data_IF_456450323739
#
_entry.id   IF_456450323739
#
_cell.length_a   1.000
_cell.length_b   1.000
_cell.length_c   1.000
_cell.angle_alpha   90.00
_cell.angle_beta   90.00
_cell.angle_gamma   90.00
#
_symmetry.space_group_name_H-M   'P 1'
#
loop_
_entity.id
_entity.type
_entity.pdbx_description
1 polymer ?
#
# COMPACT_ATOMS: atom_id res chain seq x y z
N UNK A 1 -10.76 21.87 -16.75
CA UNK A 1 -10.50 20.47 -16.99
C UNK A 1 -12.21 19.38 -16.80
N UNK A 2 -12.56 18.48 -17.50
CA UNK A 2 -13.68 17.75 -16.61
C UNK A 2 -13.00 16.78 -15.10
N UNK A 3 -13.46 16.56 -14.06
CA UNK A 3 -12.60 16.27 -12.76
C UNK A 3 -12.80 14.33 -13.42
N UNK A 4 -12.01 13.72 -13.48
CA UNK A 4 -11.61 12.38 -14.07
C UNK A 4 -12.14 11.89 -12.50
N UNK A 5 -12.99 10.45 -12.56
CA UNK A 5 -13.49 9.83 -11.39
C UNK A 5 -12.27 8.83 -11.30
N UNK A 6 -12.84 7.71 -10.18
CA UNK A 6 -11.81 6.77 -9.89
C UNK A 6 -11.83 6.09 -10.56
N UNK A 7 -12.80 5.53 -11.66
CA UNK A 7 -12.72 5.09 -12.25
C UNK A 7 -11.89 4.72 -13.60
N UNK A 8 -11.87 6.19 -14.21
CA UNK A 8 -11.05 6.73 -15.42
C UNK A 8 -9.40 6.87 -14.91
N UNK A 9 -8.85 6.99 -13.93
CA UNK A 9 -8.13 7.14 -12.99
C UNK A 9 -7.14 5.85 -12.78
N UNK A 10 -8.14 4.69 -12.32
CA UNK A 10 -7.80 3.20 -12.55
C UNK A 10 -7.15 2.97 -14.01
N UNK A 11 -8.43 2.88 -14.75
CA UNK A 11 -8.35 2.79 -16.15
C UNK A 11 -6.89 3.28 -16.85
N UNK A 12 -6.13 4.19 -16.63
CA UNK A 12 -5.26 4.70 -16.41
C UNK A 12 -4.22 3.98 -16.06
N UNK A 13 -3.93 3.83 -15.10
CA UNK A 13 -2.77 3.36 -14.41
C UNK A 13 -2.40 2.03 -14.98
N UNK A 14 -4.08 1.29 -15.15
CA UNK A 14 -3.86 -0.41 -15.64
C UNK A 14 -3.38 -0.32 -16.73
N UNK A 15 -3.45 0.36 -17.76
CA UNK A 15 -3.47 0.47 -19.08
C UNK A 15 -1.78 0.97 -19.10
N UNK A 16 -0.72 1.72 -18.14
CA UNK A 16 0.35 2.28 -18.18
C UNK A 16 0.88 1.11 -17.41
N UNK A 17 0.67 0.74 -16.44
CA UNK A 17 0.95 -0.87 -15.37
C UNK A 17 1.20 -1.91 -16.97
N UNK A 18 0.25 -2.25 -17.64
CA UNK A 18 0.37 -3.52 -18.39
C UNK A 18 1.06 -3.09 -19.44
N UNK A 19 1.86 -1.93 -19.68
CA UNK A 19 2.42 -1.45 -20.60
C UNK A 19 4.11 -1.65 -20.19
N UNK A 20 4.29 -1.51 -19.10
CA UNK A 20 5.30 -1.95 -18.11
C UNK A 20 5.64 -3.03 -17.78
N UNK A 21 5.02 -3.86 -17.88
CA UNK A 21 4.72 -5.56 -17.58
C UNK A 21 5.07 -6.15 -18.86
N UNK A 22 4.73 -5.56 -20.07
CA UNK A 22 5.07 -6.14 -21.35
C UNK A 22 6.65 -5.92 -21.96
N UNK A 23 7.23 -4.52 -21.19
CA UNK A 23 8.21 -4.80 -21.88
C UNK A 23 9.25 -5.78 -20.99
N UNK A 24 8.87 -5.62 -19.59
CA UNK A 24 9.69 -6.78 -18.59
C UNK A 24 9.45 -7.93 -19.03
N UNK A 25 8.36 -8.67 -19.58
CA UNK A 25 7.93 -9.99 -20.64
C UNK A 25 8.65 -10.05 -21.56
N UNK A 26 8.92 -8.75 -22.35
CA UNK A 26 9.57 -9.11 -23.87
C UNK A 26 11.08 -9.00 -23.36
N UNK A 27 12.01 -8.33 -22.61
CA UNK A 27 12.95 -8.00 -22.02
C UNK A 27 13.56 -9.96 -21.62
N UNK A 28 12.78 -10.68 -21.04
CA UNK A 28 12.54 -11.74 -20.41
C UNK A 28 12.83 -12.43 -21.65
N UNK A 29 12.23 -12.43 -22.84
CA UNK A 29 12.05 -13.70 -23.93
C UNK A 29 13.06 -13.14 -24.85
N UNK A 30 13.84 -11.94 -24.77
CA UNK A 30 15.12 -11.59 -25.33
C UNK A 30 16.20 -12.02 -24.68
N UNK A 31 16.68 -12.25 -23.80
CA UNK A 31 17.33 -12.80 -22.52
C UNK A 31 17.37 -14.93 -22.59
N UNK A 32 15.76 -15.22 -22.82
CA UNK A 32 15.96 -16.66 -22.61
C UNK A 32 16.10 -16.56 -24.12
N UNK A 33 16.36 -15.82 -25.07
CA UNK A 33 16.72 -16.21 -26.87
C UNK A 33 18.17 -16.13 -27.47
N UNK A 34 19.22 -15.63 -25.70
CA UNK A 34 20.72 -15.30 -25.90
C UNK A 34 20.37 -13.62 -27.23
N UNK A 35 19.23 -13.21 -26.80
CA UNK A 35 19.17 -11.93 -28.19
C UNK A 35 20.05 -10.75 -26.99
N UNK A 36 20.26 -10.98 -25.89
CA UNK A 36 20.66 -9.79 -24.47
C UNK A 36 20.98 -10.68 -23.39
N UNK A 37 22.12 -9.80 -22.87
CA UNK A 37 23.01 -10.59 -22.11
C UNK A 37 21.97 -10.17 -20.74
N UNK A 38 22.79 -11.20 -19.73
CA UNK A 38 22.35 -10.42 -18.35
C UNK A 38 22.29 -9.11 -17.31
N UNK A 39 23.20 -8.52 -18.34
CA UNK A 39 23.74 -6.93 -17.42
C UNK A 39 22.28 -5.82 -18.19
N UNK A 40 22.01 -6.63 -19.58
CA UNK A 40 20.51 -6.11 -19.97
C UNK A 40 19.40 -6.18 -19.51
N UNK A 41 19.50 -7.59 -19.43
CA UNK A 41 18.06 -7.78 -18.30
C UNK A 41 18.44 -7.46 -17.15
N UNK A 42 19.02 -7.31 -16.16
CA UNK A 42 18.95 -6.97 -15.25
C UNK A 42 18.65 -5.55 -15.02
N UNK A 43 19.17 -4.70 -16.13
CA UNK A 43 18.58 -3.02 -16.17
C UNK A 43 17.25 -3.01 -16.68
N UNK A 44 16.47 -3.88 -17.41
CA UNK A 44 15.39 -3.98 -18.07
C UNK A 44 14.50 -4.27 -16.95
N UNK A 45 14.56 -5.20 -15.61
CA UNK A 45 13.97 -5.13 -14.33
C UNK A 45 13.94 -4.08 -13.38
N UNK A 46 15.18 -3.52 -13.34
CA UNK A 46 15.13 -2.05 -11.96
C UNK A 46 14.69 -0.91 -12.87
N UNK A 47 14.82 -1.03 -14.39
CA UNK A 47 14.12 0.55 -14.98
C UNK A 47 12.53 -0.05 -15.42
N UNK A 48 11.98 -1.48 -15.45
CA UNK A 48 10.38 -1.67 -15.10
C UNK A 48 10.10 -1.64 -13.77
N UNK A 49 10.56 -1.48 -12.95
CA UNK A 49 10.18 -1.45 -11.39
C UNK A 49 9.97 -0.46 -11.54
N UNK A 50 11.41 0.85 -11.73
CA UNK A 50 11.46 1.95 -11.73
C UNK A 50 9.35 2.49 -12.11
N UNK A 51 9.52 2.02 -13.08
CA UNK A 51 8.49 2.62 -13.43
C UNK A 51 7.33 2.41 -13.70
N UNK A 52 6.92 1.10 -13.09
CA UNK A 52 5.84 0.64 -12.14
C UNK A 52 5.60 1.49 -10.44
N UNK A 53 6.12 1.35 -10.06
CA UNK A 53 6.32 2.45 -8.83
C UNK A 53 5.82 4.07 -9.38
N UNK A 54 6.83 4.60 -10.30
CA UNK A 54 6.23 5.78 -10.33
C UNK A 54 4.36 6.00 -10.97
N UNK A 55 4.28 4.93 -11.78
CA UNK A 55 2.74 4.77 -12.11
C UNK A 55 2.12 4.66 -11.25
N UNK A 56 2.35 4.02 -10.31
CA UNK A 56 1.50 4.00 -8.88
C UNK A 56 1.35 5.28 -7.98
N UNK A 57 2.64 5.94 -7.80
CA UNK A 57 2.72 7.23 -7.41
C UNK A 57 1.66 8.04 -7.88
N UNK A 58 2.05 8.59 -9.59
CA UNK A 58 0.86 9.04 -10.12
C UNK A 58 -0.77 8.56 -10.14
N UNK A 59 -0.35 7.52 -9.65
CA UNK A 59 -2.33 6.82 -9.55
C UNK A 59 -2.88 7.56 -8.12
N UNK A 60 -1.59 7.66 -7.23
CA UNK A 60 -2.19 7.78 -5.43
C UNK A 60 -2.55 9.32 -6.16
N UNK A 61 -1.24 10.16 -6.51
CA UNK A 61 -1.99 11.43 -6.93
C UNK A 61 -3.28 11.77 -7.26
N UNK A 62 -3.13 11.57 -8.52
CA UNK A 62 -4.58 11.49 -9.73
C UNK A 62 -5.40 11.23 -8.74
N UNK A 63 -5.78 10.16 -7.76
CA UNK A 63 -6.96 9.61 -7.33
C UNK A 63 -7.32 10.89 -6.25
N UNK A 64 -6.38 10.98 -5.43
CA UNK A 64 -6.24 11.97 -3.85
C UNK A 64 -7.06 13.70 -4.78
N UNK A 65 -6.69 13.85 -5.67
CA UNK A 65 -7.20 15.63 -6.63
C UNK A 65 -8.38 14.72 -7.25
N UNK A 66 -8.62 13.99 -7.60
CA UNK A 66 -10.31 13.13 -7.79
C UNK A 66 -11.17 13.18 -6.40
N UNK A 67 -10.40 12.64 -5.31
CA UNK A 67 -11.40 12.91 -4.45
C UNK A 67 -11.51 14.23 -3.84
N UNK A 68 -10.34 15.21 -3.45
CA UNK A 68 -10.77 16.70 -3.35
C UNK A 68 -11.59 17.14 -4.07
N UNK A 69 -11.77 16.70 -5.24
CA UNK A 69 -12.49 17.81 -6.48
C UNK A 69 -14.14 17.20 -6.33
N UNK A 70 -14.64 16.09 -5.27
CA UNK A 70 -15.92 15.63 -5.28
C UNK A 70 -15.91 14.37 -6.53
N UNK A 71 -14.83 14.75 -7.74
CA UNK A 71 -15.33 13.36 -9.03
C UNK A 71 -15.06 12.07 -8.22
N UNK A 72 -14.37 11.59 -7.52
CA UNK A 72 -13.92 10.77 -7.35
C UNK A 72 -15.11 9.74 -7.91
N UNK A 73 -16.43 9.81 -7.60
CA UNK A 73 -17.42 8.57 -7.69
C UNK A 73 -17.58 7.86 -6.52
N UNK A 74 -16.90 7.93 -5.77
CA UNK A 74 -16.39 7.07 -4.42
C UNK A 74 -17.17 7.86 -2.98
N UNK A 75 -18.60 6.34 -2.95
CA UNK A 75 -19.69 6.69 -2.35
C UNK A 75 -18.91 7.23 -0.88
N UNK A 76 -17.73 6.68 -0.14
CA UNK A 76 -17.56 6.68 0.91
C UNK A 76 -16.62 7.84 1.29
N UNK A 77 -16.13 8.41 -0.17
CA UNK A 77 -15.27 9.61 0.12
C UNK A 77 -15.72 11.27 0.47
N UNK A 78 -15.27 11.90 1.05
CA UNK A 78 -15.90 13.66 1.12
C UNK A 78 -14.66 14.07 1.45
N UNK A 79 -14.60 15.67 0.63
CA UNK A 79 -13.83 16.59 1.15
C UNK A 79 -14.03 17.29 2.47
N UNK A 80 -13.15 17.71 3.34
CA UNK A 80 -13.15 18.24 4.00
C UNK A 80 -12.79 19.64 3.65
N UNK A 81 -12.94 20.20 2.63
CA UNK A 81 -11.85 21.46 2.41
C UNK A 81 -12.62 21.12 0.71
N UNK A 82 -13.70 21.82 -0.12
CA UNK A 82 -13.61 21.89 -0.97
C UNK A 82 -12.63 23.03 -2.06
N UNK A 83 -12.21 22.49 -2.98
CA UNK A 83 -11.41 23.14 -4.00
C UNK A 83 -12.38 23.51 -5.23
N UNK A 84 -11.87 25.02 -5.34
CA UNK A 84 -12.42 25.65 -7.15
C UNK A 84 -11.80 24.84 -8.31
N UNK A 85 -10.72 24.14 -8.28
CA UNK A 85 -10.00 24.17 -9.02
C UNK A 85 -8.69 23.00 -8.99
N UNK A 86 -8.92 21.72 -9.83
CA UNK A 86 -7.23 21.07 -9.64
C UNK A 86 -6.41 21.79 -9.32
N UNK A 87 -6.07 23.27 -10.07
CA UNK A 87 -4.83 24.04 -9.89
C UNK A 87 -4.72 24.30 -8.62
N UNK A 88 -5.57 24.87 -7.74
CA UNK A 88 -5.60 25.31 -6.64
C UNK A 88 -5.86 24.32 -5.61
N UNK A 89 -6.05 23.16 -5.59
CA UNK A 89 -5.91 21.85 -4.81
C UNK A 89 -4.75 21.55 -5.36
N UNK A 90 -4.18 21.51 -5.97
CA UNK A 90 -2.33 21.81 -6.19
C UNK A 90 -1.40 22.99 -5.75
N UNK A 91 -1.90 23.94 -5.67
CA UNK A 91 -0.96 24.90 -4.49
C UNK A 91 -1.13 24.66 -3.34
N UNK A 92 -2.21 24.84 -2.51
CA UNK A 92 -2.33 24.06 -1.52
C UNK A 92 -1.80 23.08 -0.87
N UNK A 93 -1.61 21.90 -1.80
CA UNK A 93 -0.98 20.54 -1.19
C UNK A 93 1.20 20.83 -1.23
N UNK A 94 1.01 21.86 -2.23
CA UNK A 94 2.75 21.95 -2.23
C UNK A 94 2.91 23.12 -1.15
N UNK A 95 2.36 23.98 -1.16
CA UNK A 95 2.55 25.15 -0.37
C UNK A 95 2.84 24.94 1.00
N UNK A 96 4.00 25.72 1.13
CA UNK A 96 4.81 25.51 2.53
C UNK A 96 6.00 24.37 2.52
N UNK A 97 6.31 23.83 1.43
CA UNK A 97 7.21 23.17 1.32
C UNK A 97 8.26 22.88 0.65
N UNK A 98 8.67 24.33 -0.29
CA UNK A 98 9.80 24.55 -0.79
C UNK A 98 10.30 23.58 -2.06
N UNK A 99 8.96 22.84 -2.07
CA UNK A 99 9.27 21.64 -3.18
C UNK A 99 8.33 21.69 -4.03
N UNK A 100 8.55 21.71 -5.52
CA UNK A 100 7.93 21.90 -7.00
C UNK A 100 6.80 20.42 -7.07
N UNK A 101 6.61 19.66 -6.39
CA UNK A 101 5.86 18.20 -5.93
C UNK A 101 5.74 17.85 -4.75
N UNK A 102 4.73 16.76 -4.43
CA UNK A 102 4.12 16.08 -3.75
C UNK A 102 4.59 14.86 -3.29
N UNK A 103 5.10 14.53 -2.05
CA UNK A 103 5.76 13.04 -1.88
C UNK A 103 4.73 12.40 -1.00
N UNK A 104 4.17 11.22 -2.35
CA UNK A 104 3.00 10.17 -2.15
C UNK A 104 3.58 9.02 -1.01
N UNK A 105 4.56 8.41 -1.52
CA UNK A 105 5.92 7.55 -0.67
C UNK A 105 7.02 7.84 0.18
N UNK A 106 6.91 7.33 1.16
CA UNK A 106 6.31 6.09 1.89
C UNK A 106 4.54 6.51 2.14
N UNK A 107 3.76 5.34 2.05
CA UNK A 107 2.78 5.69 1.84
C UNK A 107 1.63 6.45 3.84
N UNK A 108 2.86 6.20 4.41
CA UNK A 108 2.41 7.02 5.86
C UNK A 108 2.46 8.22 5.52
N UNK A 109 2.87 8.76 4.37
CA UNK A 109 2.89 10.47 4.21
C UNK A 109 1.50 10.72 3.59
N UNK A 110 0.70 9.66 2.81
CA UNK A 110 -0.20 9.64 1.35
C UNK A 110 -1.82 9.68 3.37
N UNK A 111 -1.51 9.02 4.14
CA UNK A 111 -2.34 8.85 4.77
C UNK A 111 -2.48 10.02 5.63
N UNK A 112 -1.58 10.36 6.50
CA UNK A 112 -1.36 11.58 7.49
C UNK A 112 -1.85 12.94 6.41
N UNK A 113 -1.80 13.36 4.63
CA UNK A 113 -2.40 13.97 3.80
C UNK A 113 -3.46 13.69 4.31
N UNK A 114 -4.45 12.78 3.79
CA UNK A 114 -6.05 11.88 3.80
C UNK A 114 -6.24 12.69 5.11
N UNK A 115 -5.94 12.56 5.94
CA UNK A 115 -6.51 12.58 7.42
C UNK A 115 -6.76 14.13 7.52
N UNK A 116 -6.05 15.13 6.92
CA UNK A 116 -6.00 16.15 6.74
C UNK A 116 -7.27 16.85 5.63
N UNK A 117 -7.19 16.23 4.73
CA UNK A 117 -8.30 16.31 4.07
C UNK A 117 -9.19 16.24 3.40
N UNK A 118 -9.50 14.77 4.15
CA UNK A 118 -9.92 13.86 3.87
C UNK A 118 -11.07 13.37 4.72
N UNK A 119 -12.27 13.16 4.73
CA UNK A 119 -13.34 12.68 5.73
C UNK A 119 -12.64 11.27 6.51
N UNK A 120 -12.30 10.92 7.63
CA UNK A 120 -11.77 9.63 7.87
C UNK A 120 -10.43 9.10 6.78
N UNK A 121 -10.12 10.08 6.17
CA UNK A 121 -8.99 9.44 5.43
C UNK A 121 -9.72 8.69 3.79
N UNK A 122 -10.41 8.61 3.48
CA UNK A 122 -11.34 7.74 2.68
C UNK A 122 -10.75 8.22 1.06
N UNK A 123 -10.45 7.26 0.62
CA UNK A 123 -10.28 6.04 0.33
C UNK A 123 -9.01 5.37 0.85
N UNK A 124 -8.13 6.51 1.01
CA UNK A 124 -6.29 5.80 1.35
C UNK A 124 -5.93 5.00 3.12
N UNK A 125 -7.25 5.62 3.50
CA UNK A 125 -7.59 4.84 5.32
C UNK A 125 -8.00 3.47 5.08
N UNK A 126 -8.36 3.28 3.99
CA UNK A 126 -8.58 1.77 3.66
C UNK A 126 -7.37 0.99 3.96
N UNK A 127 -5.98 1.18 3.66
CA UNK A 127 -4.88 0.77 3.83
C UNK A 127 -4.21 0.37 5.29
N UNK A 128 -4.76 1.31 6.21
CA UNK A 128 -4.27 1.52 7.41
C UNK A 128 -4.07 0.61 8.70
N UNK A 129 -5.10 -0.58 8.37
CA UNK A 129 -5.03 -1.57 9.70
C UNK A 129 -4.43 -2.77 8.53
N UNK A 130 -3.96 -2.78 7.69
CA UNK A 130 -3.92 -3.97 6.65
C UNK A 130 -2.25 -3.95 6.39
N UNK A 131 -1.36 -4.71 7.69
CA UNK A 131 -0.25 -4.71 7.60
C UNK A 131 0.40 -5.47 6.09
N UNK A 132 -0.03 -6.28 5.42
CA UNK A 132 0.22 -7.16 4.41
C UNK A 132 0.17 -6.04 3.01
N UNK A 133 -0.81 -5.36 3.24
CA UNK A 133 -0.65 -4.28 1.72
C UNK A 133 -0.05 -3.10 2.20
N UNK A 134 0.14 -2.77 3.45
CA UNK A 134 1.41 -1.33 3.95
C UNK A 134 2.46 -2.36 3.39
N UNK A 135 3.00 -3.52 4.18
CA UNK A 135 4.33 -3.88 4.16
C UNK A 135 4.91 -4.10 2.53
N UNK A 136 3.47 -4.94 1.50
CA UNK A 136 3.82 -4.52 0.12
C UNK A 136 4.10 -3.35 -0.60
N UNK A 137 3.61 -1.97 0.07
CA UNK A 137 3.71 -0.92 -0.47
C UNK A 137 5.33 -0.18 0.01
N UNK A 138 5.72 -0.62 1.33
CA UNK A 138 6.68 -0.34 2.00
C UNK A 138 8.06 -0.90 1.06
N UNK A 139 7.86 -2.46 1.24
CA UNK A 139 8.60 -3.12 0.37
C UNK A 139 9.04 -2.65 -1.26
N UNK A 140 8.14 -1.88 -1.85
CA UNK A 140 8.28 -1.38 -3.39
C UNK A 140 8.74 -0.27 -2.95
N UNK A 141 9.25 0.86 -2.00
CA UNK A 141 9.42 1.79 -1.94
C UNK A 141 11.41 1.51 -1.69
N UNK A 142 11.49 0.32 -0.69
CA UNK A 142 12.56 -0.21 -0.35
C UNK A 142 13.46 -0.80 -1.85
N UNK A 143 12.71 -1.14 -2.71
CA UNK A 143 13.11 -1.49 -4.14
C UNK A 143 13.86 -0.14 -4.41
N UNK A 144 12.69 0.53 -4.60
CA UNK A 144 12.55 1.61 -5.79
C UNK A 144 14.39 2.63 -5.30
N UNK A 145 13.99 2.47 -3.75
CA UNK A 145 14.96 3.64 -3.05
C UNK A 145 16.75 2.81 -3.63
N UNK A 146 16.83 1.24 -3.23
CA UNK A 146 17.92 0.56 -4.00
C UNK A 146 18.45 0.53 -5.14
N UNK A 147 17.50 0.91 -6.01
CA UNK A 147 17.65 0.93 -7.45
C UNK A 147 18.41 2.74 -7.43
N UNK A 148 17.77 3.62 -7.18
CA UNK A 148 18.08 4.87 -7.36
C UNK A 148 18.98 5.07 -6.63
N UNK A 149 19.28 5.14 -5.57
CA UNK A 149 20.65 5.02 -4.23
C UNK A 149 21.76 3.81 -4.25
N UNK A 150 22.83 4.34 -4.43
CA UNK A 150 23.88 3.42 -3.56
C UNK A 150 24.16 3.25 -2.54
N UNK A 151 23.53 4.16 -1.87
CA UNK A 151 23.72 4.66 -0.28
C UNK A 151 23.70 3.31 0.57
N UNK A 152 24.59 3.03 1.82
CA UNK A 152 24.59 2.17 2.64
C UNK A 152 23.01 1.71 3.13
N UNK A 153 22.36 2.51 3.55
CA UNK A 153 20.91 2.51 3.82
C UNK A 153 20.04 1.94 2.85
N UNK A 154 20.10 2.75 1.61
CA UNK A 154 19.53 1.61 0.98
C UNK A 154 19.69 0.41 0.58
N UNK A 155 20.54 -0.01 0.51
CA UNK A 155 21.58 -1.65 0.66
C UNK A 155 20.81 -2.40 1.88
N UNK A 156 21.25 -1.65 2.84
CA UNK A 156 20.72 -2.40 3.74
C UNK A 156 18.82 -3.08 4.60
N UNK A 157 17.93 -1.64 3.22
CA UNK A 157 16.64 -1.99 3.26
C UNK A 157 16.61 -3.15 2.76
N UNK A 158 17.33 -3.35 1.42
CA UNK A 158 16.99 -4.45 0.59
C UNK A 158 17.57 -5.45 1.10
N UNK A 159 18.67 -5.84 1.89
CA UNK A 159 18.96 -6.83 2.47
C UNK A 159 17.92 -7.35 3.53
N UNK A 160 17.05 -6.55 4.19
CA UNK A 160 16.34 -6.95 4.99
C UNK A 160 15.37 -7.74 4.62
N UNK A 161 15.14 -7.53 3.32
CA UNK A 161 13.98 -8.37 2.38
C UNK A 161 14.16 -9.69 1.70
N UNK A 162 15.75 -10.02 2.37
CA UNK A 162 15.92 -11.47 3.15
C UNK A 162 16.86 -11.68 1.59
N UNK A 163 18.07 -10.97 1.14
CA UNK A 163 18.66 -11.19 0.01
C UNK A 163 19.87 -12.60 0.56
N UNK A 164 19.67 -13.18 1.49
CA UNK A 164 20.50 -14.19 2.25
C UNK A 164 20.74 -15.48 0.76
N UNK A 165 19.55 -15.88 0.46
CA UNK A 165 19.12 -16.58 -0.45
C UNK A 165 19.53 -17.05 -1.80
N UNK A 166 19.97 -15.41 -1.96
CA UNK A 166 20.68 -15.18 -3.46
C UNK A 166 21.62 -15.20 -3.64
N UNK A 167 22.89 -15.76 -4.64
CA UNK A 167 24.02 -16.01 -4.89
C UNK A 167 24.46 -14.69 -4.98
N UNK A 168 26.00 -14.50 -4.10
CA UNK A 168 26.43 -12.99 -3.70
C UNK A 168 26.15 -11.99 -5.00
N UNK A 169 26.75 -12.81 -6.29
CA UNK A 169 26.80 -11.89 -7.35
C UNK A 169 25.10 -11.34 -7.82
N UNK A 170 24.15 -12.07 -6.99
CA UNK A 170 22.93 -11.67 -7.35
C UNK A 170 22.21 -10.56 -6.48
N UNK A 171 22.63 -10.38 -5.04
CA UNK A 171 22.51 -10.15 -4.25
C UNK A 171 22.22 -8.44 -4.49
N UNK A 172 21.76 -8.00 -5.39
CA UNK A 172 21.54 -6.77 -6.00
C UNK A 172 20.05 -6.12 -6.40
N UNK A 173 18.91 -5.39 -6.47
CA UNK A 173 17.95 -5.28 -6.91
C UNK A 173 17.41 -5.76 -8.26
N UNK A 174 17.93 -5.97 -9.27
CA UNK A 174 17.94 -6.58 -10.33
C UNK A 174 17.69 -8.37 -9.72
N UNK A 175 18.84 -8.53 -8.97
CA UNK A 175 18.96 -10.22 -9.10
C UNK A 175 17.66 -10.24 -8.18
N UNK A 176 17.04 -9.76 -6.88
CA UNK A 176 15.80 -9.85 -6.13
C UNK A 176 15.03 -10.12 -7.28
N UNK A 177 14.17 -9.09 -8.14
CA UNK A 177 13.30 -8.75 -8.63
C UNK A 177 13.20 -10.13 -9.56
N UNK A 178 14.19 -10.62 -10.25
CA UNK A 178 14.07 -11.89 -10.86
C UNK A 178 14.05 -13.46 -9.81
N UNK A 179 13.93 -13.05 -8.79
CA UNK A 179 14.23 -14.20 -7.91
C UNK A 179 12.65 -14.84 -7.69
N UNK A 180 12.66 -16.24 -7.61
CA UNK A 180 10.96 -16.94 -7.56
C UNK A 180 10.22 -16.53 -5.84
N UNK A 181 9.31 -16.67 -5.86
CA UNK A 181 8.69 -15.95 -5.03
C UNK A 181 8.56 -17.80 -4.36
N UNK A 182 8.89 -17.58 -2.85
CA UNK A 182 8.78 -19.15 -2.19
C UNK A 182 7.25 -19.32 -2.37
N UNK A 183 7.30 -20.83 -3.05
CA UNK A 183 5.96 -21.63 -2.94
C UNK A 183 5.36 -21.58 -4.09
N UNK A 184 5.68 -20.49 -5.06
CA UNK A 184 5.63 -19.99 -6.43
C UNK A 184 6.66 -20.29 -7.27
N UNK A 185 7.22 -21.26 -8.33
CA UNK A 185 8.28 -21.03 -8.92
C UNK A 185 7.90 -20.34 -10.11
N UNK A 186 6.26 -20.21 -10.88
CA UNK A 186 6.26 -19.93 -11.86
C UNK A 186 6.31 -17.92 -11.77
N UNK A 187 6.24 -17.84 -10.45
CA UNK A 187 6.02 -15.99 -10.28
C UNK A 187 7.80 -15.88 -9.59
N UNK A 188 7.90 -14.69 -10.38
CA UNK A 188 8.84 -13.77 -9.83
C UNK A 188 8.65 -12.63 -9.06
N UNK A 189 9.26 -11.99 -7.89
CA UNK A 189 9.38 -10.79 -7.07
C UNK A 189 9.00 -9.77 -7.40
N UNK A 190 9.21 -9.85 -8.70
CA UNK A 190 8.67 -8.37 -9.91
C UNK A 190 7.18 -8.58 -10.36
N UNK A 191 6.58 -9.45 -10.54
CA UNK A 191 5.21 -10.24 -11.04
C UNK A 191 4.64 -9.75 -9.49
N UNK A 192 5.11 -10.53 -8.49
CA UNK A 192 4.49 -10.35 -7.39
C UNK A 192 4.43 -9.12 -6.85
N UNK A 193 5.33 -8.01 -6.66
CA UNK A 193 5.18 -6.65 -6.19
C UNK A 193 3.89 -5.72 -7.23
N UNK A 194 4.40 -6.15 -8.42
CA UNK A 194 3.32 -5.24 -9.50
C UNK A 194 1.76 -6.03 -9.54
N UNK A 195 1.63 -6.85 -9.01
CA UNK A 195 0.29 -7.55 -8.62
C UNK A 195 -0.03 -7.31 -7.44
N UNK A 196 0.42 -6.95 -6.13
CA UNK A 196 0.27 -6.23 -5.20
C UNK A 196 0.16 -4.47 -5.08
N UNK A 197 0.92 -3.97 -5.92
CA UNK A 197 0.68 -2.31 -6.29
C UNK A 197 -1.26 -2.80 -7.03
N UNK A 198 -1.03 -2.55 -8.29
CA UNK A 198 -2.46 -3.33 -9.49
C UNK A 198 -3.45 -3.77 -8.06
N UNK A 199 -3.64 -4.55 -7.17
CA UNK A 199 -4.62 -5.01 -5.91
C UNK A 199 -5.00 -3.95 -5.34
N UNK A 200 -4.18 -3.26 -4.94
CA UNK A 200 -4.23 -1.77 -3.50
C UNK A 200 -4.64 -1.02 -4.54
N UNK A 201 -4.35 -1.07 -5.82
CA UNK A 201 -5.26 0.82 -6.51
C UNK A 201 -6.28 -0.19 -6.81
N UNK A 202 -6.95 -0.91 -6.96
CA UNK A 202 -7.88 -1.19 -7.62
C UNK A 202 -9.03 -1.34 -6.02
N UNK A 203 -8.67 -1.61 -5.06
CA UNK A 203 -9.00 -1.55 -3.37
C UNK A 203 -9.19 -0.15 -3.66
N UNK A 204 -8.63 1.06 -3.36
CA UNK A 204 -8.39 2.10 -3.59
C UNK A 204 -9.71 2.88 -4.52
N UNK A 205 -9.46 2.42 -5.47
CA UNK A 205 -9.98 3.29 -6.75
C UNK A 205 -11.69 2.57 -6.31
N UNK A 206 -12.02 1.39 -5.29
CA UNK A 206 -13.26 0.60 -5.46
C UNK A 206 -14.39 1.51 -4.79
N UNK A 207 -15.69 1.83 -5.46
CA UNK A 207 -16.70 2.75 -5.17
C UNK A 207 -17.21 2.82 -3.63
N UNK A 208 -17.24 1.43 -2.90
CA UNK A 208 -17.75 1.12 -2.28
C UNK A 208 -16.51 -0.02 -1.40
N UNK A 209 -16.45 0.23 -0.02
CA UNK A 209 -15.70 -0.21 1.21
C UNK A 209 -15.92 -1.83 0.71
N UNK A 210 -17.06 -2.00 0.78
CA UNK A 210 -17.14 -3.91 0.31
C UNK A 210 -16.43 -4.31 -0.81
N UNK A 211 -16.92 -3.35 -1.75
CA UNK A 211 -16.27 -3.81 -2.83
C UNK A 211 -14.43 -4.00 -3.03
N UNK A 212 -13.99 -2.85 -1.94
CA UNK A 212 -12.12 -3.38 -1.24
C UNK A 212 -11.93 -4.05 -0.96
N UNK A 213 -12.74 -4.81 0.02
CA UNK A 213 -12.45 -5.70 0.98
C UNK A 213 -12.05 -7.06 -0.32
N UNK A 214 -12.47 -7.00 -1.26
CA UNK A 214 -12.32 -7.87 -2.63
C UNK A 214 -10.96 -8.60 -2.63
N UNK A 215 -9.91 -7.19 -2.84
CA UNK A 215 -8.58 -6.93 -2.74
C UNK A 215 -8.37 -6.96 -1.83
N UNK A 216 -8.43 -6.36 -0.72
CA UNK A 216 -7.40 -6.44 0.59
C UNK A 216 -7.14 -7.49 1.06
N UNK A 217 -6.13 -7.81 1.89
CA UNK A 217 -5.68 -8.29 2.90
C UNK A 217 -6.47 -7.97 4.04
N UNK A 218 -6.21 -9.04 4.82
CA UNK A 218 -6.68 -9.64 6.16
C UNK A 218 -6.42 -8.07 7.23
N UNK A 219 -7.30 -7.66 7.75
CA UNK A 219 -7.36 -6.65 8.57
C UNK A 219 -5.95 -7.18 10.31
N UNK A 220 -5.10 -6.56 10.70
CA UNK A 220 -4.98 -6.75 11.62
C UNK A 220 -5.55 -7.26 12.90
N UNK A 221 -4.83 -8.13 13.61
CA UNK A 221 -5.79 -8.21 15.01
C UNK A 221 -5.28 -7.48 15.90
N UNK A 222 -6.95 -6.29 16.33
CA UNK A 222 -6.68 -5.13 17.13
C UNK A 222 -6.77 -5.90 18.73
N UNK A 223 -5.40 -4.60 19.48
CA UNK A 223 -6.14 -4.91 21.21
C UNK A 223 -7.00 -4.73 21.91
N UNK A 224 -6.79 -5.15 22.96
CA UNK A 224 -7.92 -4.24 24.12
C UNK A 224 -7.05 -2.74 24.36
N UNK A 225 -7.38 -1.76 24.37
CA UNK A 225 -7.20 -0.31 24.59
C UNK A 225 -6.71 0.29 23.24
N UNK A 226 -6.71 -0.17 21.93
CA UNK A 226 -6.82 0.34 20.68
C UNK A 226 -7.88 0.65 20.66
N UNK A 227 -7.82 1.94 19.53
CA UNK A 227 -9.00 2.94 19.06
C UNK A 227 -8.89 2.32 17.60
N UNK A 228 -9.49 1.60 17.27
CA UNK A 228 -9.79 0.91 15.79
C UNK A 228 -10.32 1.66 14.86
N UNK A 229 -11.35 2.62 15.72
CA UNK A 229 -12.98 3.37 15.09
C UNK A 229 -13.96 2.09 14.99
N UNK A 230 -14.84 3.29 14.94
CA UNK A 230 -16.41 2.71 14.69
C UNK A 230 -16.39 1.26 13.97
N UNK A 231 -17.44 0.33 14.67
CA UNK A 231 -17.67 -1.59 13.77
C UNK A 231 -17.77 -2.06 15.03
N UNK A 232 -18.21 -3.50 14.34
CA UNK A 232 -18.34 -4.53 15.33
C UNK A 232 -17.13 -5.14 15.37
N UNK A 233 -16.46 -5.45 16.62
CA UNK A 233 -15.60 -6.33 16.72
C UNK A 233 -15.55 -7.79 17.11
N UNK A 234 -15.45 -8.96 17.09
CA UNK A 234 -15.58 -9.98 17.42
C UNK A 234 -13.84 -10.74 17.62
N UNK A 235 -14.01 -10.78 19.32
CA UNK A 235 -12.51 -11.20 19.99
C UNK A 235 -12.51 -12.74 19.57
N UNK A 236 -11.11 -13.05 19.18
CA UNK A 236 -10.63 -13.84 18.41
C UNK A 236 -10.51 -15.25 19.28
N UNK A 237 -10.37 -15.20 20.56
CA UNK A 237 -10.42 -16.56 21.35
C UNK A 237 -11.82 -17.17 21.46
N UNK A 238 -13.03 -16.31 21.64
CA UNK A 238 -13.94 -16.84 22.22
C UNK A 238 -15.39 -16.07 21.91
N UNK A 239 -14.92 -15.54 20.46
CA UNK A 239 -16.19 -14.88 19.45
C UNK A 239 -17.06 -13.67 20.17
N UNK A 240 -16.70 -13.46 21.61
CA UNK A 240 -17.84 -12.72 21.67
C UNK A 240 -17.65 -11.24 20.58
N UNK A 241 -18.92 -10.60 20.95
CA UNK A 241 -18.91 -9.45 20.15
C UNK A 241 -18.90 -7.68 20.81
N UNK A 242 -18.01 -7.26 20.24
CA UNK A 242 -17.99 -5.64 20.96
C UNK A 242 -18.44 -4.63 19.70
N UNK A 243 -19.72 -3.88 20.23
CA UNK A 243 -19.55 -2.80 19.20
C UNK A 243 -19.10 -1.20 19.99
N UNK A 244 -18.41 -0.90 18.39
CA UNK A 244 -18.06 0.38 19.38
C UNK A 244 -18.45 1.48 18.14
N UNK A 245 -19.21 2.72 18.95
CA UNK A 245 -19.76 3.37 18.62
C UNK A 245 -19.33 4.78 18.11
N UNK A 246 -18.18 5.12 18.77
CA UNK A 246 -17.42 6.31 18.57
C UNK A 246 -16.21 6.07 18.04
N UNK A 247 -15.50 7.08 17.11
CA UNK A 247 -14.35 6.88 16.65
C UNK A 247 -12.97 6.60 17.46
N UNK A 248 -13.11 7.08 18.87
CA UNK A 248 -12.29 7.20 19.74
C UNK A 248 -12.55 6.26 20.91
N UNK A 249 -13.14 5.52 20.31
CA UNK A 249 -13.37 4.21 21.27
C UNK A 249 -12.78 3.58 21.86
N UNK A 250 -12.22 2.86 22.59
CA UNK A 250 -11.18 2.10 22.69
C UNK A 250 -11.85 0.42 22.75
N UNK A 251 -10.90 -0.68 22.51
CA UNK A 251 -11.87 -1.72 22.79
C UNK A 251 -11.46 -2.34 24.22
N UNK A 252 -12.80 -2.77 24.90
CA UNK A 252 -12.60 -3.32 25.85
C UNK A 252 -11.72 -4.50 26.61
N UNK A 253 -11.42 -4.61 27.24
CA UNK A 253 -11.34 -6.14 28.00
C UNK A 253 -12.40 -7.25 27.28
N UNK A 254 -12.14 -8.29 26.56
CA UNK A 254 -13.53 -9.10 26.22
C UNK A 254 -13.97 -10.21 27.78
N UNK A 255 -15.21 -9.35 27.71
CA UNK A 255 -16.27 -9.78 28.78
C UNK A 255 -15.88 -11.44 29.02
N UNK A 256 -16.12 -11.89 28.24
CA UNK A 256 -15.71 -13.57 28.10
C UNK A 256 -14.30 -14.36 28.93
N UNK A 257 -13.44 -13.50 27.95
CA UNK A 257 -11.93 -13.70 28.17
C UNK A 257 -11.21 -13.21 29.50
N UNK A 258 -11.89 -12.35 30.26
CA UNK A 258 -11.19 -11.37 31.16
C UNK A 258 -10.93 -12.19 32.42
N UNK A 259 -9.68 -12.92 32.38
CA UNK A 259 -9.20 -14.33 33.31
C UNK A 259 -8.85 -13.11 34.56
N UNK A 260 -8.97 -11.86 34.76
CA UNK A 260 -8.09 -11.57 35.78
C UNK A 260 -6.62 -11.04 35.58
N UNK A 261 -6.10 -10.59 36.31
CA UNK A 261 -4.24 -10.27 36.13
C UNK A 261 -3.93 -11.30 36.38
N UNK A 262 -2.79 -12.08 35.98
CA UNK A 262 -1.44 -12.79 36.12
C UNK A 262 -0.94 -12.97 37.58
N UNK A 263 -1.29 -13.52 38.48
CA UNK A 263 -0.77 -14.16 39.59
C UNK A 263 0.82 -13.79 40.16
N UNK A 264 1.35 -14.34 39.21
CA UNK A 264 2.44 -13.85 38.71
C UNK A 264 3.49 -12.47 38.65
N UNK A 265 2.97 -11.95 37.93
CA UNK A 265 3.37 -10.93 37.39
C UNK A 265 2.61 -9.40 37.10
N UNK A 266 1.58 -9.91 37.93
CA UNK A 266 0.21 -8.98 38.29
C UNK A 266 0.08 -8.11 36.55
N UNK A 267 0.22 -9.19 35.05
CA UNK A 267 -0.22 -8.06 34.02
C UNK A 267 -1.72 -9.09 33.62
N UNK A 268 -2.35 -8.08 33.15
CA UNK A 268 -3.62 -8.54 32.76
C UNK A 268 -3.53 -8.52 31.21
N UNK A 269 -3.50 -9.87 30.70
CA UNK A 269 -3.64 -10.59 29.41
C UNK A 269 -4.65 -9.44 28.67
N UNK A 270 -4.01 -9.44 27.32
CA UNK A 270 -4.74 -8.09 26.76
C UNK A 270 -5.67 -9.10 25.52
N UNK A 271 -6.87 -9.29 25.52
CA UNK A 271 -7.70 -9.36 23.84
C UNK A 271 -7.15 -9.34 23.17
N UNK A 272 -7.48 -10.30 22.09
CA UNK A 272 -7.27 -9.96 20.68
C UNK A 272 -8.62 -10.03 19.93
N UNK A 273 -8.55 -8.91 19.23
CA UNK A 273 -10.20 -9.17 18.58
C UNK A 273 -9.54 -8.75 16.88
N UNK A 274 -11.09 -9.18 16.17
CA UNK A 274 -11.01 -8.61 14.37
C UNK A 274 -11.94 -8.24 14.33
N UNK A 275 -12.09 -7.78 12.96
CA UNK A 275 -13.42 -6.50 12.99
C UNK A 275 -14.20 -7.86 12.02
N UNK A 276 -15.61 -7.72 12.52
CA UNK A 276 -16.55 -8.65 12.03
C UNK A 276 -17.66 -7.64 11.16
#
# INVERSE_FOLDING_TARGET
MATETAAQVLARYERKAKRVARVRDQSQRAFDRGHIDQALLDHAYESTFLSAVSVFEQFLEDLFVSCLLDGSGIRSVKARVGFPSASVAWEILIAGRGRRYVDWLPFKRTLERADVFLVAGRPFSRLRNRPSDLGAVTEAVTIRNAIAHEGGSATSGLKALGLSHLPSRRRHPAGYLQSKVSGDPALTQHRARLADLNRIARALASKTDKQALRYLGSERQFRSGEAPGRGTYQCVDCHALVALTSKYATLPQCPRCNLGPCLACNRVRQSAYQRS
#
